data_IF_549288302263
#
_entry.id   IF_549288302263
#
_cell.length_a   1.000
_cell.length_b   1.000
_cell.length_c   1.000
_cell.angle_alpha   90.00
_cell.angle_beta   90.00
_cell.angle_gamma   90.00
#
_symmetry.space_group_name_H-M   'P 1'
#
loop_
_entity.id
_entity.type
_entity.pdbx_description
1 polymer ?
#
# COMPACT_ATOMS: atom_id res chain seq x y z
N UNK A 1 -36.68 -23.56 -16.72
CA UNK A 1 -36.86 -22.70 -17.63
C UNK A 1 -36.75 -21.45 -16.23
N UNK A 2 -35.05 -20.81 -15.73
CA UNK A 2 -34.95 -19.93 -14.73
C UNK A 2 -34.06 -18.92 -15.59
N UNK A 3 -34.93 -17.65 -15.47
CA UNK A 3 -34.45 -17.09 -16.40
C UNK A 3 -33.06 -15.69 -15.80
N UNK A 4 -31.70 -15.85 -16.86
CA UNK A 4 -31.69 -14.92 -17.50
C UNK A 4 -31.02 -13.64 -16.30
N UNK A 5 -30.81 -13.83 -15.25
CA UNK A 5 -29.69 -12.45 -14.83
C UNK A 5 -28.58 -13.01 -15.36
N UNK A 6 -28.08 -12.39 -16.31
CA UNK A 6 -26.94 -12.29 -16.23
C UNK A 6 -25.88 -11.53 -15.44
N UNK A 7 -25.05 -12.54 -14.31
CA UNK A 7 -24.60 -11.52 -13.44
C UNK A 7 -23.37 -10.67 -14.55
N UNK A 8 -23.29 -9.48 -14.26
CA UNK A 8 -22.18 -8.58 -14.70
C UNK A 8 -21.06 -9.40 -14.06
N UNK A 9 -20.13 -10.31 -14.79
CA UNK A 9 -18.62 -10.29 -14.52
C UNK A 9 -18.32 -9.44 -13.55
N UNK A 10 -17.73 -9.96 -12.51
CA UNK A 10 -16.92 -9.04 -11.65
C UNK A 10 -15.72 -7.83 -12.43
N UNK A 11 -15.44 -9.14 -13.04
CA UNK A 11 -14.45 -8.18 -14.94
C UNK A 11 -15.15 -7.15 -15.35
N UNK A 12 -15.90 -7.79 -15.64
CA UNK A 12 -16.65 -6.08 -16.74
C UNK A 12 -17.20 -4.69 -15.48
N UNK A 13 -17.31 -5.36 -14.27
CA UNK A 13 -17.81 -3.92 -13.53
C UNK A 13 -16.27 -3.37 -13.39
N UNK A 14 -15.28 -3.75 -12.87
CA UNK A 14 -14.05 -3.39 -13.12
C UNK A 14 -13.68 -2.67 -14.44
N UNK A 15 -13.89 -3.28 -15.49
CA UNK A 15 -13.81 -2.38 -16.50
C UNK A 15 -14.61 -1.20 -16.70
N UNK A 16 -15.96 -0.97 -16.37
CA UNK A 16 -16.59 -0.11 -16.52
C UNK A 16 -16.18 0.93 -15.04
N UNK A 17 -15.61 0.95 -13.92
CA UNK A 17 -15.21 1.31 -13.32
C UNK A 17 -13.61 2.42 -13.65
N UNK A 18 -13.15 1.52 -14.32
CA UNK A 18 -11.37 2.28 -15.17
C UNK A 18 -11.94 2.79 -16.17
N UNK A 19 -12.87 2.59 -17.00
CA UNK A 19 -13.64 3.63 -18.02
C UNK A 19 -14.09 4.46 -17.28
N UNK A 20 -14.89 4.89 -16.26
CA UNK A 20 -15.62 6.07 -15.44
C UNK A 20 -14.22 6.78 -14.76
N UNK A 21 -13.73 5.75 -14.81
CA UNK A 21 -11.90 6.61 -14.13
C UNK A 21 -11.39 7.55 -14.95
N UNK A 22 -11.31 6.91 -16.82
CA UNK A 22 -10.61 7.27 -16.99
C UNK A 22 -10.65 8.53 -18.32
N UNK A 23 -12.42 8.69 -18.02
CA UNK A 23 -13.38 9.58 -18.73
C UNK A 23 -13.86 10.76 -17.58
N UNK A 24 -13.33 10.49 -16.08
CA UNK A 24 -13.27 11.81 -15.37
C UNK A 24 -11.82 12.38 -15.45
N UNK A 25 -10.73 11.92 -16.03
CA UNK A 25 -9.81 12.61 -16.02
C UNK A 25 -9.42 12.78 -17.17
N UNK A 26 -10.44 12.70 -18.10
CA UNK A 26 -9.97 13.15 -19.75
C UNK A 26 -9.80 14.57 -20.16
N UNK A 27 -9.19 15.10 -19.33
CA UNK A 27 -8.83 16.94 -19.80
C UNK A 27 -7.65 16.89 -19.08
N UNK A 28 -6.98 15.76 -18.70
CA UNK A 28 -5.70 15.95 -18.84
C UNK A 28 -4.99 16.02 -20.42
N UNK A 29 -5.63 15.22 -21.26
CA UNK A 29 -5.18 15.25 -22.71
C UNK A 29 -5.50 16.25 -23.47
N UNK A 30 -6.01 17.39 -22.94
CA UNK A 30 -5.89 19.12 -23.48
C UNK A 30 -4.30 19.50 -23.62
N UNK A 31 -4.18 19.91 -24.93
CA UNK A 31 -3.33 20.67 -25.38
C UNK A 31 -1.79 21.26 -24.04
N UNK A 32 -0.88 21.32 -24.06
CA UNK A 32 -0.06 21.66 -22.90
C UNK A 32 0.63 20.97 -22.04
N UNK A 33 1.25 21.54 -21.06
CA UNK A 33 1.81 20.65 -19.68
C UNK A 33 0.52 20.84 -18.41
N UNK A 34 0.31 19.53 -18.21
CA UNK A 34 -0.71 19.27 -16.80
C UNK A 34 -0.48 20.42 -15.52
N UNK A 35 -1.36 21.07 -15.03
CA UNK A 35 -0.72 22.01 -14.10
C UNK A 35 -0.87 21.05 -13.08
N UNK A 36 -0.20 22.31 -12.29
CA UNK A 36 0.28 21.23 -10.49
C UNK A 36 1.71 21.87 -10.61
N UNK A 37 1.93 21.98 -9.49
CA UNK A 37 3.38 22.66 -9.30
C UNK A 37 4.77 21.81 -8.89
N UNK A 38 4.15 20.23 -9.19
CA UNK A 38 5.56 19.40 -9.33
C UNK A 38 5.72 18.56 -10.82
N UNK A 39 4.31 19.44 -11.72
CA UNK A 39 4.17 18.32 -12.78
C UNK A 39 5.13 18.65 -13.63
N UNK A 40 5.72 20.09 -13.77
CA UNK A 40 6.55 20.52 -15.08
C UNK A 40 8.01 19.95 -14.34
N UNK A 41 8.67 19.97 -13.23
CA UNK A 41 9.73 19.36 -13.17
C UNK A 41 9.69 17.42 -12.90
N UNK A 42 8.66 17.10 -13.05
CA UNK A 42 8.67 15.35 -13.37
C UNK A 42 8.27 15.23 -15.05
N UNK A 43 8.08 16.07 -15.29
CA UNK A 43 8.21 15.81 -17.00
C UNK A 43 9.25 16.33 -17.59
N UNK A 44 10.10 16.80 -17.23
CA UNK A 44 11.91 17.04 -17.08
C UNK A 44 12.17 15.98 -16.97
N UNK A 45 12.45 15.61 -15.76
CA UNK A 45 12.87 14.48 -15.36
C UNK A 45 12.47 12.78 -16.14
N UNK A 46 11.09 12.86 -16.63
CA UNK A 46 10.73 11.98 -17.77
C UNK A 46 11.67 11.84 -19.15
N UNK A 47 11.58 13.18 -19.46
CA UNK A 47 12.45 13.84 -20.92
C UNK A 47 13.70 13.36 -20.58
N UNK A 48 14.30 13.32 -19.54
CA UNK A 48 15.55 13.00 -19.11
C UNK A 48 15.89 11.62 -19.43
N UNK A 49 15.14 10.83 -18.30
CA UNK A 49 15.22 9.27 -18.37
C UNK A 49 14.69 8.59 -19.76
N UNK A 50 14.03 8.97 -20.38
CA UNK A 50 13.60 8.60 -21.77
C UNK A 50 14.78 8.56 -22.81
N UNK A 51 15.32 9.93 -22.32
CA UNK A 51 16.23 10.64 -24.19
C UNK A 51 17.70 10.38 -23.99
N UNK A 52 18.13 10.34 -22.46
CA UNK A 52 19.53 9.84 -22.34
C UNK A 52 19.63 9.08 -21.20
N UNK A 53 18.90 8.63 -20.38
CA UNK A 53 19.28 7.36 -19.55
C UNK A 53 18.84 6.11 -19.88
N UNK A 54 17.67 6.02 -20.24
CA UNK A 54 17.34 4.41 -20.26
C UNK A 54 17.90 4.37 -21.28
N UNK A 55 18.30 5.06 -22.83
CA UNK A 55 19.27 4.06 -23.96
C UNK A 55 20.66 4.23 -23.70
N UNK A 56 21.14 4.43 -22.61
CA UNK A 56 22.11 3.97 -21.88
C UNK A 56 22.10 2.30 -20.85
N UNK A 57 20.99 2.35 -20.76
CA UNK A 57 20.86 1.13 -19.48
C UNK A 57 21.21 1.80 -18.51
N UNK A 58 21.26 2.73 -18.30
CA UNK A 58 21.23 3.87 -16.90
C UNK A 58 19.74 3.88 -16.23
N UNK A 59 19.56 3.54 -15.33
CA UNK A 59 17.99 4.38 -14.78
C UNK A 59 18.84 5.39 -13.77
N UNK A 60 19.99 5.79 -13.27
CA UNK A 60 20.83 7.02 -12.56
C UNK A 60 21.79 7.79 -13.79
N UNK A 61 21.48 9.08 -13.30
CA UNK A 61 21.72 10.05 -14.48
C UNK A 61 22.17 11.53 -13.79
N UNK A 62 22.89 12.22 -14.69
CA UNK A 62 23.03 13.87 -13.83
C UNK A 62 22.26 14.50 -15.29
N UNK A 63 21.39 15.29 -13.78
CA UNK A 63 20.66 16.62 -14.71
C UNK A 63 21.02 17.41 -14.84
N UNK A 64 21.83 18.38 -15.46
CA UNK A 64 22.92 19.46 -15.39
C UNK A 64 21.80 20.82 -15.21
N UNK A 65 20.12 20.59 -15.82
CA UNK A 65 19.47 21.39 -16.14
C UNK A 65 18.95 22.51 -14.56
N UNK A 66 18.64 21.39 -13.48
CA UNK A 66 18.17 22.07 -12.32
C UNK A 66 19.49 22.06 -11.49
N UNK A 67 19.65 22.46 -9.90
CA UNK A 67 20.54 22.94 -8.91
C UNK A 67 21.69 22.94 -9.34
N UNK A 68 22.16 23.68 -10.38
CA UNK A 68 23.53 23.79 -10.92
C UNK A 68 23.60 22.19 -11.08
N UNK A 69 23.39 21.21 -11.38
CA UNK A 69 23.47 19.74 -11.54
C UNK A 69 23.30 18.88 -10.04
N UNK A 70 22.16 17.60 -10.50
CA UNK A 70 22.15 16.96 -9.09
C UNK A 70 21.94 15.66 -9.91
N UNK A 71 22.12 14.27 -9.27
CA UNK A 71 21.80 12.78 -9.67
C UNK A 71 20.59 12.72 -9.49
N UNK A 72 19.60 13.22 -9.87
CA UNK A 72 18.04 12.81 -9.57
C UNK A 72 17.74 11.55 -9.57
N UNK A 73 17.52 10.79 -10.08
CA UNK A 73 16.95 9.60 -10.09
C UNK A 73 17.69 8.82 -8.82
N UNK A 74 18.79 9.12 -7.79
CA UNK A 74 19.56 8.95 -6.60
C UNK A 74 18.89 9.08 -5.57
N UNK A 75 17.85 10.30 -5.69
CA UNK A 75 17.43 11.05 -4.38
C UNK A 75 15.64 11.30 -4.43
N UNK A 76 15.62 11.16 -6.29
CA UNK A 76 13.81 10.93 -6.60
C UNK A 76 14.00 9.84 -7.16
N UNK A 77 12.53 9.20 -6.73
CA UNK A 77 12.50 7.69 -6.99
C UNK A 77 11.94 7.33 -8.46
N UNK A 78 12.84 6.54 -9.22
CA UNK A 78 12.90 6.57 -10.36
C UNK A 78 11.50 6.04 -11.12
N UNK A 79 10.96 4.80 -10.24
CA UNK A 79 9.73 3.93 -11.13
C UNK A 79 8.57 5.22 -12.47
N UNK A 80 8.24 5.90 -11.60
CA UNK A 80 7.50 6.91 -12.83
C UNK A 80 7.92 7.44 -13.84
N UNK A 81 9.31 7.72 -13.61
CA UNK A 81 10.03 7.98 -14.86
C UNK A 81 10.30 7.19 -16.07
N UNK A 82 10.76 5.76 -15.14
CA UNK A 82 10.77 4.62 -16.06
C UNK A 82 9.63 4.35 -16.97
N UNK A 83 8.56 4.24 -16.29
CA UNK A 83 7.06 4.38 -16.52
C UNK A 83 6.84 5.25 -18.11
N UNK A 84 6.80 6.40 -17.86
CA UNK A 84 6.65 7.53 -18.90
C UNK A 84 7.95 6.98 -20.03
N UNK A 85 9.05 6.70 -19.59
CA UNK A 85 10.06 6.24 -20.44
C UNK A 85 9.95 5.25 -21.44
N UNK A 86 9.14 3.66 -20.48
CA UNK A 86 9.15 3.00 -21.31
C UNK A 86 7.59 2.98 -22.33
N UNK A 87 6.51 3.93 -22.02
CA UNK A 87 5.62 4.61 -22.71
C UNK A 87 6.08 4.92 -23.93
N UNK A 88 7.04 5.88 -23.96
CA UNK A 88 7.52 6.58 -25.24
C UNK A 88 8.32 5.61 -25.74
N UNK A 89 9.40 4.90 -25.71
CA UNK A 89 9.69 3.98 -26.43
C UNK A 89 8.53 2.56 -27.00
N UNK A 90 7.80 2.39 -25.85
CA UNK A 90 6.83 1.27 -26.37
C UNK A 90 6.03 1.86 -27.67
N UNK A 91 6.15 3.28 -27.49
CA UNK A 91 5.21 3.99 -28.70
C UNK A 91 5.95 4.25 -30.04
N UNK A 92 6.90 3.83 -30.29
CA UNK A 92 7.79 3.87 -31.37
C UNK A 92 7.86 5.09 -32.39
N UNK A 93 7.72 6.37 -31.40
CA UNK A 93 7.50 7.84 -32.03
C UNK A 93 6.53 8.34 -32.29
N UNK A 94 5.22 7.68 -31.94
CA UNK A 94 3.96 7.81 -32.32
C UNK A 94 2.95 8.89 -31.30
N UNK A 95 3.52 9.31 -30.87
CA UNK A 95 3.60 9.99 -29.33
C UNK A 95 4.68 10.67 -28.45
N UNK A 96 4.65 11.87 -28.26
CA UNK A 96 5.90 12.54 -27.98
C UNK A 96 5.97 12.10 -26.04
N UNK A 97 6.89 13.24 -25.54
CA UNK A 97 7.48 12.53 -24.28
C UNK A 97 6.08 14.06 -23.30
N UNK A 98 5.00 14.04 -24.00
CA UNK A 98 4.13 15.21 -23.15
C UNK A 98 2.69 14.12 -22.64
N UNK A 99 2.65 13.51 -24.08
CA UNK A 99 1.90 12.23 -24.45
C UNK A 99 1.41 11.68 -23.46
N UNK A 100 3.26 10.42 -23.45
CA UNK A 100 3.47 9.84 -22.95
C UNK A 100 3.68 9.57 -21.33
N UNK A 101 3.92 11.08 -21.04
CA UNK A 101 3.76 11.20 -19.29
C UNK A 101 1.80 11.18 -18.93
N UNK A 102 1.22 12.15 -19.66
CA UNK A 102 -0.45 11.76 -19.48
C UNK A 102 -1.19 10.48 -19.76
N UNK A 103 -0.34 9.58 -20.36
CA UNK A 103 -0.53 8.11 -20.39
C UNK A 103 0.07 7.54 -19.14
N UNK A 104 1.44 8.11 -18.58
CA UNK A 104 1.77 7.36 -17.39
C UNK A 104 0.85 8.00 -15.71
N UNK A 105 0.37 9.39 -16.31
CA UNK A 105 -0.36 9.97 -15.07
C UNK A 105 -1.76 9.00 -14.87
N UNK A 106 -2.54 8.91 -16.08
CA UNK A 106 -3.88 8.24 -16.06
C UNK A 106 -3.68 6.31 -15.42
N UNK A 107 -2.17 5.64 -16.26
CA UNK A 107 -2.28 4.65 -15.70
C UNK A 107 -2.25 4.31 -14.13
N UNK A 108 -1.33 5.84 -13.83
CA UNK A 108 -1.05 5.96 -12.00
C UNK A 108 -2.43 6.45 -11.16
N UNK A 109 -3.00 7.08 -11.87
CA UNK A 109 -4.67 7.35 -11.17
C UNK A 109 -5.55 5.79 -11.15
N UNK A 110 -5.42 5.34 -12.48
CA UNK A 110 -6.17 3.81 -12.48
C UNK A 110 -5.59 2.71 -11.78
N UNK A 111 -4.21 2.51 -11.09
CA UNK A 111 -3.83 1.49 -10.85
C UNK A 111 -4.21 1.46 -9.35
N UNK A 112 -4.39 2.45 -8.58
CA UNK A 112 -4.63 1.59 -7.01
C UNK A 112 -6.64 1.03 -7.00
N UNK A 113 -7.09 1.70 -8.32
CA UNK A 113 -8.32 0.82 -8.11
C UNK A 113 -8.03 -0.40 -8.73
N UNK A 114 -7.09 -1.09 -9.97
CA UNK A 114 -6.72 -2.25 -10.00
C UNK A 114 -6.18 -3.09 -8.63
N UNK A 115 -5.14 -2.17 -8.07
CA UNK A 115 -4.75 -3.08 -6.49
C UNK A 115 -5.69 -3.22 -5.87
N UNK A 116 -7.06 -2.63 -5.59
CA UNK A 116 -7.40 -2.93 -4.65
C UNK A 116 -8.55 -3.66 -5.26
N UNK A 117 -9.10 -4.18 -6.41
CA UNK A 117 -9.82 -5.26 -6.68
C UNK A 117 -9.57 -6.55 -6.92
N UNK A 118 -8.25 -6.51 -6.72
CA UNK A 118 -7.22 -7.88 -7.02
C UNK A 118 -7.23 -8.03 -5.84
N UNK A 119 -6.96 -7.03 -4.19
CA UNK A 119 -6.06 -7.47 -3.15
C UNK A 119 -7.68 -7.77 -2.30
N UNK A 120 -8.54 -7.29 -2.46
CA UNK A 120 -9.71 -7.61 -2.09
C UNK A 120 -10.26 -8.54 -2.56
N UNK A 121 -10.48 -9.05 -3.66
CA UNK A 121 -10.97 -10.22 -4.58
C UNK A 121 -9.83 -11.30 -3.72
N UNK A 122 -8.74 -11.34 -3.93
CA UNK A 122 -7.86 -12.33 -3.46
C UNK A 122 -8.07 -12.45 -2.03
N UNK A 123 -8.34 -11.85 -1.06
CA UNK A 123 -8.45 -11.94 0.61
C UNK A 123 -10.34 -12.05 0.93
N UNK A 124 -11.14 -11.64 0.47
CA UNK A 124 -12.74 -12.09 0.27
C UNK A 124 -13.32 -13.15 -0.14
N UNK A 125 -12.42 -13.07 -1.55
CA UNK A 125 -13.32 -13.89 -2.61
C UNK A 125 -14.79 -13.35 -2.99
N UNK A 126 -15.10 -12.09 -2.79
CA UNK A 126 -16.21 -11.18 -2.57
C UNK A 126 -15.84 -10.03 -4.20
N UNK A 127 -16.33 -10.33 -5.57
CA UNK A 127 -15.84 -9.06 -6.60
C UNK A 127 -17.03 -8.46 -6.61
N UNK A 128 -17.85 -8.10 -5.53
CA UNK A 128 -18.95 -6.77 -5.85
C UNK A 128 -17.79 -5.96 -4.15
N UNK A 129 -17.03 -6.28 -3.75
CA UNK A 129 -16.69 -5.74 -2.41
C UNK A 129 -15.46 -5.67 -3.07
N UNK A 130 -14.96 -6.40 -4.32
CA UNK A 130 -13.77 -6.03 -5.33
C UNK A 130 -14.13 -4.43 -5.54
N UNK A 131 -15.19 -4.43 -6.46
CA UNK A 131 -15.47 -3.82 -7.37
C UNK A 131 -15.80 -2.17 -6.52
N UNK A 132 -16.22 -2.65 -5.55
CA UNK A 132 -16.65 -1.56 -4.37
C UNK A 132 -15.42 -0.49 -4.41
N UNK A 133 -14.59 -1.37 -3.71
CA UNK A 133 -12.94 -1.01 -3.65
C UNK A 133 -12.21 0.08 -4.35
N UNK A 134 -12.41 -1.05 -5.87
CA UNK A 134 -11.95 -0.01 -6.98
C UNK A 134 -12.41 0.83 -7.33
N UNK A 135 -13.83 1.47 -7.03
CA UNK A 135 -14.97 2.41 -7.22
C UNK A 135 -13.81 3.97 -6.33
N UNK A 136 -14.06 2.99 -4.81
CA UNK A 136 -13.61 3.44 -4.17
C UNK A 136 -12.21 4.41 -3.77
N UNK A 137 -11.18 4.03 -4.52
CA UNK A 137 -9.81 4.27 -5.48
C UNK A 137 -9.85 5.31 -6.36
N UNK A 138 -10.58 5.58 -7.25
CA UNK A 138 -11.21 6.71 -8.16
C UNK A 138 -12.12 7.89 -7.90
N UNK A 139 -12.95 7.80 -6.79
CA UNK A 139 -13.20 9.00 -5.97
C UNK A 139 -12.81 9.60 -5.43
N UNK A 140 -12.46 11.24 -5.80
CA UNK A 140 -12.01 12.12 -4.99
C UNK A 140 -13.45 12.76 -3.86
N UNK A 141 -12.65 12.64 -2.85
CA UNK A 141 -13.94 13.32 -1.67
C UNK A 141 -13.52 13.86 -1.47
N UNK A 142 -14.72 15.20 -1.14
CA UNK A 142 -14.47 16.63 -0.55
C UNK A 142 -13.90 16.98 0.50
N UNK A 143 -13.41 15.52 1.59
CA UNK A 143 -12.95 15.82 2.84
C UNK A 143 -11.40 15.46 2.34
N UNK A 144 -11.09 15.08 1.32
CA UNK A 144 -9.81 14.89 1.33
C UNK A 144 -8.77 15.95 1.01
N UNK A 145 -7.54 15.53 1.61
CA UNK A 145 -6.25 16.55 2.15
C UNK A 145 -5.33 16.54 0.71
N UNK A 146 -5.49 17.83 0.10
CA UNK A 146 -4.64 18.04 -1.06
C UNK A 146 -3.10 17.63 -0.37
N UNK A 147 -2.66 17.69 1.10
CA UNK A 147 -1.17 17.69 1.97
C UNK A 147 -1.08 16.06 2.63
N UNK A 148 -2.06 15.49 2.11
CA UNK A 148 -2.06 13.86 2.35
C UNK A 148 -1.15 13.40 1.31
N UNK A 149 0.18 12.45 1.43
CA UNK A 149 0.53 11.98 0.40
C UNK A 149 -0.07 11.19 -0.50
N UNK A 150 0.14 10.69 -1.78
CA UNK A 150 -0.38 10.02 -2.74
C UNK A 150 -1.92 9.87 -2.86
N UNK A 151 -2.39 10.89 -2.23
CA UNK A 151 -4.16 11.23 -2.89
C UNK A 151 -4.72 11.70 -4.17
N UNK A 152 -5.66 11.46 -4.15
CA UNK A 152 -6.29 11.72 -5.55
C UNK A 152 -6.20 13.47 -5.71
N UNK A 153 -6.36 14.60 -4.84
CA UNK A 153 -6.38 15.63 -4.90
C UNK A 153 -5.29 16.08 -4.92
N UNK A 154 -4.16 15.59 -4.03
CA UNK A 154 -2.69 15.59 -4.11
C UNK A 154 -2.32 15.43 -5.55
N UNK A 155 -2.51 14.81 -6.58
CA UNK A 155 -1.96 14.27 -8.01
C UNK A 155 -2.56 15.50 -8.88
N UNK A 156 -3.36 16.22 -8.18
CA UNK A 156 -4.56 17.40 -9.39
C UNK A 156 -3.21 18.73 -9.10
N UNK A 157 -3.71 18.87 -7.25
CA UNK A 157 -3.49 20.28 -6.92
C UNK A 157 -1.62 20.41 -7.17
N UNK A 158 -1.25 19.79 -6.01
CA UNK A 158 0.83 19.63 -6.37
C UNK A 158 1.16 19.08 -7.75
N UNK A 159 0.91 17.94 -7.86
CA UNK A 159 1.25 17.50 -9.13
C UNK A 159 1.93 15.84 -8.63
N UNK A 160 2.12 15.35 -7.36
CA UNK A 160 2.69 14.59 -6.76
C UNK A 160 2.01 13.10 -7.03
N UNK A 161 2.27 12.93 -8.29
CA UNK A 161 1.14 11.52 -9.20
C UNK A 161 2.08 10.45 -8.48
N UNK A 162 3.94 10.58 -8.71
CA UNK A 162 5.10 9.35 -8.93
C UNK A 162 4.56 8.39 -7.73
N UNK A 163 3.91 8.92 -6.70
CA UNK A 163 3.48 8.23 -5.16
C UNK A 163 2.69 7.38 -5.49
N UNK A 164 1.35 7.96 -6.28
CA UNK A 164 -0.22 6.83 -5.77
C UNK A 164 0.73 5.77 -7.36
N UNK A 165 1.82 5.88 -8.10
CA UNK A 165 2.30 4.42 -8.69
C UNK A 165 2.45 3.43 -7.41
N UNK A 166 3.23 3.98 -6.67
CA UNK A 166 3.59 2.96 -5.70
C UNK A 166 3.04 2.60 -4.42
N UNK A 167 1.47 3.34 -4.66
CA UNK A 167 0.76 2.37 -3.84
C UNK A 167 -0.68 1.40 -4.60
N UNK A 168 -0.68 1.70 -6.17
CA UNK A 168 -1.15 0.57 -6.93
C UNK A 168 -0.38 -0.35 -7.16
N UNK A 169 1.50 -0.61 -7.23
CA UNK A 169 1.47 -1.75 -7.11
C UNK A 169 1.60 -2.24 -5.40
N UNK A 170 1.98 -1.99 -4.31
CA UNK A 170 2.11 -2.27 -3.08
C UNK A 170 0.95 -3.37 -2.86
N UNK A 171 -0.48 -2.65 -3.63
CA UNK A 171 -2.08 -3.47 -3.07
C UNK A 171 -1.87 -4.69 -3.74
N UNK A 172 -1.32 -4.49 -5.23
CA UNK A 172 -1.05 -5.78 -6.42
C UNK A 172 -0.11 -6.94 -5.73
N UNK A 173 0.71 -6.23 -4.92
CA UNK A 173 1.89 -7.21 -4.02
C UNK A 173 1.16 -7.40 -3.15
N UNK A 174 0.52 -7.25 -1.72
CA UNK A 174 -0.22 -7.76 -0.86
C UNK A 174 -1.46 -8.67 -1.38
N UNK A 175 -1.97 -8.69 -2.96
CA UNK A 175 -2.72 -9.62 -3.37
C UNK A 175 -2.22 -10.73 -3.93
N UNK A 176 -0.89 -10.24 -4.49
CA UNK A 176 0.00 -11.75 -4.65
C UNK A 176 0.67 -12.14 -3.77
N UNK A 177 0.86 -11.61 -2.83
CA UNK A 177 1.32 -12.11 -1.48
C UNK A 177 0.25 -13.14 -0.60
N UNK A 178 -0.88 -12.67 -0.40
CA UNK A 178 -2.03 -13.43 0.27
C UNK A 178 -2.01 -14.76 -0.54
N UNK A 179 -1.95 -14.84 -2.04
CA UNK A 179 -2.47 -16.17 -2.93
C UNK A 179 -1.10 -16.96 -2.30
N UNK A 180 0.22 -16.01 -2.73
CA UNK A 180 1.86 -17.45 -2.30
C UNK A 180 1.76 -17.85 -1.20
N UNK A 181 0.92 -17.19 0.11
CA UNK A 181 0.69 -17.35 1.58
C UNK A 181 0.04 -18.85 1.51
N UNK A 182 -0.64 -19.35 0.88
CA UNK A 182 -1.38 -20.81 0.22
C UNK A 182 -1.20 -21.38 -0.94
N UNK A 183 -0.08 -21.29 -1.62
CA UNK A 183 -0.05 -21.80 -2.74
C UNK A 183 0.87 -23.08 -2.71
N UNK A 184 1.30 -23.38 -3.83
CA UNK A 184 2.45 -24.95 -3.24
C UNK A 184 3.08 -24.75 -4.69
N UNK A 185 4.27 -25.49 -5.08
CA UNK A 185 5.13 -25.58 -5.98
C UNK A 185 5.39 -24.54 -6.73
N UNK A 186 5.14 -24.49 -8.02
CA UNK A 186 5.67 -23.48 -8.93
C UNK A 186 4.17 -22.77 -9.38
N UNK A 187 3.38 -22.48 -8.91
CA UNK A 187 2.30 -21.43 -8.31
C UNK A 187 2.84 -20.23 -7.24
N UNK A 188 3.67 -21.14 -5.88
CA UNK A 188 3.88 -20.28 -5.25
C UNK A 188 5.06 -19.63 -4.98
N UNK A 189 5.99 -20.14 -6.47
CA UNK A 189 7.17 -19.49 -6.45
C UNK A 189 6.72 -18.50 -7.51
N UNK A 190 6.01 -18.72 -8.38
CA UNK A 190 5.41 -17.39 -9.26
C UNK A 190 5.14 -16.24 -8.34
N UNK A 191 4.20 -16.72 -7.75
CA UNK A 191 3.39 -15.35 -7.03
C UNK A 191 4.35 -15.27 -5.75
N UNK A 192 5.35 -15.75 -5.21
CA UNK A 192 6.41 -15.25 -4.16
C UNK A 192 7.53 -14.42 -5.51
N UNK A 193 7.73 -14.86 -6.07
CA UNK A 193 8.62 -13.90 -6.96
C UNK A 193 8.18 -12.60 -7.79
N UNK A 194 6.78 -12.65 -8.15
CA UNK A 194 5.55 -11.78 -8.34
C UNK A 194 5.59 -10.35 -7.53
N UNK A 195 5.37 -11.15 -6.03
CA UNK A 195 6.04 -9.77 -4.81
C UNK A 195 6.78 -9.36 -4.60
N UNK A 196 8.28 -10.41 -5.04
CA UNK A 196 9.46 -9.72 -4.97
C UNK A 196 9.80 -8.76 -5.79
N UNK A 197 9.17 -8.55 -7.43
CA UNK A 197 9.45 -7.07 -8.42
C UNK A 197 8.30 -6.41 -7.91
N UNK A 198 6.78 -6.38 -7.39
CA UNK A 198 6.30 -5.81 -6.93
C UNK A 198 6.68 -4.52 -5.60
N UNK A 199 7.04 -5.67 -4.72
CA UNK A 199 8.05 -4.98 -3.45
C UNK A 199 8.93 -3.82 -4.12
N UNK A 200 10.06 -4.13 -5.03
CA UNK A 200 11.20 -3.79 -5.75
C UNK A 200 10.47 -2.08 -6.64
N UNK A 201 9.43 -2.79 -7.33
CA UNK A 201 8.74 -1.50 -8.00
C UNK A 201 8.26 -0.49 -6.98
N UNK A 202 7.54 -0.95 -6.12
CA UNK A 202 7.05 -0.42 -5.43
C UNK A 202 7.78 0.80 -4.28
N UNK A 203 9.03 0.68 -4.19
CA UNK A 203 10.34 0.94 -3.81
C UNK A 203 10.91 2.10 -4.06
N UNK A 204 11.05 1.78 -5.85
CA UNK A 204 11.70 2.66 -6.95
C UNK A 204 10.39 3.66 -7.15
N UNK A 205 8.95 3.36 -7.00
CA UNK A 205 8.13 4.57 -7.32
C UNK A 205 7.59 5.66 -5.79
N UNK A 206 7.54 4.95 -4.93
CA UNK A 206 7.89 5.35 -3.51
C UNK A 206 8.40 4.75 -2.56
N UNK A 207 9.67 5.13 -1.63
CA UNK A 207 10.40 4.26 -0.48
C UNK A 207 9.52 4.42 0.59
N UNK A 208 8.66 5.16 0.92
CA UNK A 208 7.73 5.34 2.01
C UNK A 208 6.43 4.04 1.38
N UNK A 209 5.95 4.26 0.64
CA UNK A 209 4.64 2.77 0.14
C UNK A 209 5.40 1.49 0.01
N UNK A 210 6.56 1.80 0.29
CA UNK A 210 8.03 -0.07 0.01
C UNK A 210 7.98 -0.37 1.61
N UNK A 211 8.50 0.68 2.49
CA UNK A 211 8.38 0.30 3.70
C UNK A 211 7.09 -0.50 4.49
N UNK A 212 6.22 0.41 4.25
CA UNK A 212 4.44 0.25 4.48
C UNK A 212 4.22 -0.95 4.25
N UNK A 213 4.32 -1.05 3.14
CA UNK A 213 4.25 -2.62 2.22
C UNK A 213 4.89 -3.78 2.89
N UNK A 214 6.35 -3.17 3.51
CA UNK A 214 7.20 -4.53 4.03
C UNK A 214 6.57 -4.72 5.80
N UNK A 215 6.16 -3.90 5.85
CA UNK A 215 5.56 -3.58 7.29
C UNK A 215 4.44 -4.58 7.15
N UNK A 216 3.29 -4.75 6.37
CA UNK A 216 1.85 -5.30 6.63
C UNK A 216 2.23 -6.31 5.81
N UNK A 217 3.35 -6.84 5.10
CA UNK A 217 3.83 -8.16 4.06
C UNK A 217 4.42 -8.96 5.87
N UNK A 218 5.31 -8.19 6.59
CA UNK A 218 5.40 -9.16 8.00
C UNK A 218 4.16 -9.40 8.61
N UNK A 219 3.09 -8.42 8.61
CA UNK A 219 2.41 -8.65 9.63
C UNK A 219 1.07 -10.02 9.15
N UNK A 220 0.74 -9.75 7.63
CA UNK A 220 0.30 -10.59 7.12
C UNK A 220 0.80 -12.12 7.17
N UNK A 221 2.50 -12.08 7.45
CA UNK A 221 3.33 -13.39 7.12
C UNK A 221 3.15 -14.12 9.02
N UNK A 222 3.13 -13.19 9.53
CA UNK A 222 2.60 -12.95 11.34
C UNK A 222 1.47 -13.80 11.33
N UNK A 223 -0.22 -12.99 10.55
CA UNK A 223 -1.05 -13.63 10.47
C UNK A 223 -1.24 -15.09 9.98
N UNK A 224 -0.55 -15.52 9.19
CA UNK A 224 -0.38 -16.78 8.47
C UNK A 224 0.28 -17.64 9.80
N UNK A 225 1.23 -17.56 10.52
CA UNK A 225 1.75 -18.27 11.09
C UNK A 225 1.18 -18.36 12.18
N UNK A 226 0.43 -17.33 13.19
CA UNK A 226 -0.51 -17.41 13.85
C UNK A 226 -2.23 -18.12 13.51
N UNK A 227 -2.70 -17.65 12.77
CA UNK A 227 -3.08 -18.82 12.26
C UNK A 227 -3.08 -20.65 11.61
N UNK A 228 -2.01 -20.61 11.55
CA UNK A 228 -1.37 -22.21 11.12
C UNK A 228 -1.65 -23.13 12.73
N UNK A 229 -1.11 -22.05 13.86
CA UNK A 229 -1.03 -22.71 15.43
C UNK A 229 -2.86 -22.81 16.02
N UNK A 230 -3.28 -21.21 15.29
CA UNK A 230 -4.73 -21.51 15.68
C UNK A 230 -5.14 -23.09 15.33
N UNK A 231 -5.49 -23.11 14.13
CA UNK A 231 -5.77 -24.72 12.98
C UNK A 231 -5.61 -25.45 13.92
N UNK A 232 -3.97 -25.85 14.11
CA UNK A 232 -4.10 -26.80 14.76
C UNK A 232 -3.80 -27.02 16.13
N UNK A 233 -4.67 -26.23 17.08
CA UNK A 233 -4.91 -26.70 18.63
C UNK A 233 -6.16 -27.43 18.92
N UNK A 234 -7.01 -27.94 17.49
CA UNK A 234 -8.03 -28.88 18.08
C UNK A 234 -7.01 -30.56 17.46
N UNK A 235 -5.80 -30.69 17.42
CA UNK A 235 -5.67 -31.67 16.82
C UNK A 235 -4.27 -32.53 18.20
N UNK A 236 -4.05 -33.56 18.25
CA UNK A 236 -3.00 -34.28 18.98
C UNK A 236 -1.76 -33.47 19.27
N UNK A 237 -1.27 -33.78 20.49
CA UNK A 237 0.16 -32.60 20.34
C UNK A 237 1.03 -33.18 19.42
N UNK A 238 2.02 -34.17 18.88
CA UNK A 238 2.76 -34.33 17.69
C UNK A 238 1.86 -33.43 16.56
N UNK A 239 0.91 -33.50 16.36
CA UNK A 239 0.32 -33.70 15.07
C UNK A 239 0.05 -32.16 15.30
N UNK A 240 0.15 -31.30 16.57
CA UNK A 240 -0.25 -29.83 16.70
C UNK A 240 1.19 -28.96 16.47
N UNK A 241 2.53 -29.53 17.08
CA UNK A 241 3.29 -29.05 17.09
C UNK A 241 4.48 -29.17 15.16
N UNK A 242 4.00 -30.24 14.64
CA UNK A 242 4.64 -30.61 13.18
C UNK A 242 3.25 -29.74 12.28
N UNK A 243 2.30 -29.80 12.40
CA UNK A 243 1.65 -28.50 11.52
C UNK A 243 1.64 -27.50 12.04
N UNK A 244 1.68 -27.05 13.15
CA UNK A 244 2.14 -25.40 13.20
C UNK A 244 3.40 -24.52 12.74
N UNK A 245 4.36 -25.77 13.20
CA UNK A 245 5.91 -25.73 12.26
C UNK A 245 5.47 -25.25 11.05
N UNK A 246 5.29 -26.52 10.15
CA UNK A 246 5.12 -26.10 8.49
C UNK A 246 4.11 -25.14 8.27
N UNK A 247 3.28 -24.92 8.64
CA UNK A 247 2.80 -23.34 8.85
C UNK A 247 3.51 -22.29 8.78
N UNK A 248 4.17 -22.10 10.19
CA UNK A 248 5.15 -20.92 10.49
C UNK A 248 5.99 -20.87 9.63
N UNK A 249 6.87 -21.85 8.95
CA UNK A 249 8.04 -22.32 8.37
C UNK A 249 7.82 -21.79 6.96
N UNK A 250 6.42 -22.30 6.30
CA UNK A 250 6.32 -21.72 5.29
C UNK A 250 6.25 -20.56 4.94
N UNK A 251 5.39 -19.27 5.85
CA UNK A 251 5.04 -18.25 5.79
C UNK A 251 6.57 -17.09 5.92
N UNK A 252 7.27 -17.77 6.53
CA UNK A 252 8.66 -17.45 6.99
C UNK A 252 9.58 -17.12 5.41
N UNK A 253 9.79 -18.49 5.16
CA UNK A 253 10.03 -19.29 3.29
C UNK A 253 9.82 -17.93 2.47
N UNK A 254 8.13 -17.67 2.45
CA UNK A 254 7.14 -16.98 1.28
C UNK A 254 7.72 -15.52 1.69
N UNK A 255 7.86 -14.88 3.08
CA UNK A 255 8.40 -13.78 3.04
C UNK A 255 9.97 -13.25 2.80
N UNK A 256 10.36 -14.28 3.47
CA UNK A 256 12.21 -14.44 2.69
C UNK A 256 12.33 -14.67 1.44
N UNK A 257 11.61 -14.99 0.68
CA UNK A 257 11.87 -14.98 -1.41
C UNK A 257 11.41 -13.96 -1.45
N UNK A 258 10.64 -13.05 -0.90
CA UNK A 258 9.75 -12.11 -1.02
C UNK A 258 11.01 -10.76 -1.04
N UNK A 259 11.26 -10.64 0.41
CA UNK A 259 11.80 -9.93 0.53
C UNK A 259 13.47 -9.78 0.29
N UNK A 260 13.94 -11.24 0.18
CA UNK A 260 15.68 -11.37 -0.32
C UNK A 260 15.26 -10.75 -1.96
N UNK A 261 14.30 -11.52 -2.73
CA UNK A 261 14.38 -10.74 -4.28
C UNK A 261 13.88 -9.42 -4.58
N UNK A 262 13.35 -8.75 -3.98
CA UNK A 262 13.44 -7.51 -4.07
C UNK A 262 14.63 -6.52 -3.82
N UNK A 263 15.28 -7.34 -2.37
CA UNK A 263 16.54 -6.51 -1.77
C UNK A 263 17.51 -6.47 -2.98
N UNK A 264 17.35 -7.91 -3.79
CA UNK A 264 18.15 -7.97 -5.10
C UNK A 264 17.72 -6.71 -6.17
N UNK A 265 17.02 -6.98 -6.08
CA UNK A 265 16.28 -5.95 -7.90
C UNK A 265 16.37 -4.75 -7.36
N UNK A 266 16.10 -4.45 -6.14
CA UNK A 266 16.16 -2.78 -5.77
C UNK A 266 17.60 -2.24 -5.26
N UNK A 267 18.67 -3.16 -5.30
CA UNK A 267 20.07 -3.12 -4.54
C UNK A 267 20.72 -1.95 -5.39
N UNK A 268 20.04 -2.38 -6.80
CA UNK A 268 21.42 -0.83 -7.51
C UNK A 268 20.91 0.57 -7.15
N UNK A 269 19.81 0.71 -6.61
CA UNK A 269 19.51 2.12 -6.45
C UNK A 269 19.09 2.24 -4.87
N UNK A 270 18.89 1.63 -3.84
CA UNK A 270 18.89 1.31 -2.63
C UNK A 270 20.43 1.87 -1.41
N UNK A 271 21.11 0.36 -2.38
CA UNK A 271 22.77 0.32 -1.79
C UNK A 271 23.18 2.02 -2.24
N UNK A 272 23.05 2.58 -2.72
CA UNK A 272 23.53 3.62 -3.08
C UNK A 272 23.50 4.93 -2.42
N UNK A 273 21.63 4.87 -2.51
CA UNK A 273 21.02 5.92 -1.95
C UNK A 273 21.81 6.21 -0.21
N UNK A 274 21.42 4.62 0.67
CA UNK A 274 21.68 4.19 1.95
C UNK A 274 23.01 5.08 1.61
N UNK A 275 24.10 4.72 1.10
CA UNK A 275 25.66 5.24 1.60
C UNK A 275 25.52 6.61 1.58
N UNK A 276 24.96 7.23 0.36
CA UNK A 276 24.97 8.73 0.60
C UNK A 276 24.21 9.15 1.37
N UNK A 277 23.10 8.79 2.19
CA UNK A 277 22.27 9.46 3.16
C UNK A 277 23.07 9.02 4.64
N UNK A 278 23.86 7.92 4.51
CA UNK A 278 25.00 7.80 5.96
C UNK A 278 25.77 8.82 5.63
N UNK A 279 26.59 9.26 4.73
CA UNK A 279 28.09 9.75 4.17
C UNK A 279 27.75 11.68 4.66
N UNK A 280 26.43 12.11 4.22
CA UNK A 280 26.58 13.26 3.80
C UNK A 280 25.28 14.00 5.17
N UNK A 281 24.44 13.18 6.29
CA UNK A 281 23.93 13.71 7.03
C UNK A 281 23.97 15.14 7.43
N UNK A 282 22.79 16.27 6.65
CA UNK A 282 21.68 16.86 7.24
C UNK A 282 20.41 17.54 6.82
N UNK A 283 19.98 16.43 5.67
CA UNK A 283 18.57 16.76 5.03
C UNK A 283 17.70 14.93 5.57
N UNK A 284 17.20 15.12 6.54
CA UNK A 284 16.16 13.84 6.35
C UNK A 284 15.50 13.75 5.07
N UNK A 285 16.01 13.31 4.14
CA UNK A 285 15.52 12.98 2.80
C UNK A 285 13.93 12.14 2.71
N UNK A 286 14.33 11.26 3.56
CA UNK A 286 13.20 10.27 4.22
C UNK A 286 12.72 10.75 5.32
N UNK A 287 11.29 11.49 5.78
CA UNK A 287 10.85 11.86 7.01
C UNK A 287 9.53 11.05 6.98
N UNK A 288 9.12 10.17 7.46
CA UNK A 288 7.85 10.14 7.78
C UNK A 288 6.99 9.91 8.76
N UNK A 289 7.68 10.96 9.73
CA UNK A 289 6.72 11.37 10.70
C UNK A 289 6.08 12.59 10.62
N UNK A 290 4.35 12.38 10.82
CA UNK A 290 3.63 13.59 10.99
C UNK A 290 3.51 13.92 12.26
N UNK A 291 3.67 13.12 13.12
CA UNK A 291 3.25 13.39 14.58
C UNK A 291 1.87 13.03 14.77
N UNK A 292 1.75 13.50 16.11
CA UNK A 292 -0.34 13.28 16.27
C UNK A 292 -1.31 14.08 15.59
N UNK A 293 -0.85 15.21 15.02
CA UNK A 293 -1.36 15.85 13.91
C UNK A 293 -1.63 15.66 12.85
N UNK A 294 -1.07 14.59 12.32
CA UNK A 294 -0.70 13.95 11.17
C UNK A 294 -2.20 13.08 11.27
N UNK A 295 -2.38 12.20 12.40
CA UNK A 295 -3.14 11.35 12.84
C UNK A 295 -4.78 12.06 12.35
N UNK A 296 -4.82 13.07 12.94
CA UNK A 296 -6.26 13.82 13.13
C UNK A 296 -6.67 14.15 11.73
N UNK A 297 -5.47 14.92 10.92
CA UNK A 297 -5.65 15.00 9.49
C UNK A 297 -6.24 13.93 8.43
N UNK A 298 -5.45 12.68 9.12
CA UNK A 298 -6.10 11.90 8.23
C UNK A 298 -7.44 10.93 8.64
N UNK A 299 -7.94 10.82 9.46
CA UNK A 299 -9.24 11.05 10.26
C UNK A 299 -10.34 11.75 9.59
N UNK A 300 -10.11 13.02 9.67
CA UNK A 300 -10.87 13.88 8.79
C UNK A 300 -10.96 13.87 7.21
N UNK A 301 -9.49 13.65 6.44
CA UNK A 301 -9.79 13.07 5.23
C UNK A 301 -10.48 11.80 4.72
N UNK A 302 -10.74 10.97 5.51
CA UNK A 302 -11.51 9.81 5.51
C UNK A 302 -12.81 10.10 4.96
N UNK A 303 -13.52 11.34 5.91
CA UNK A 303 -14.51 11.40 5.86
C UNK A 303 -15.71 10.33 6.86
N UNK A 304 -17.12 10.75 7.39
CA UNK A 304 -17.80 10.32 7.94
C UNK A 304 -18.65 8.98 7.65
N UNK A 305 -18.77 8.49 6.31
CA UNK A 305 -18.89 7.45 5.68
C UNK A 305 -17.96 6.53 5.40
N UNK A 306 -16.89 6.75 5.10
CA UNK A 306 -16.06 5.66 5.20
C UNK A 306 -15.47 4.90 6.79
N UNK A 307 -15.28 6.11 7.32
CA UNK A 307 -15.58 5.84 8.66
C UNK A 307 -16.12 4.64 9.14
N UNK A 308 -17.60 5.13 9.17
CA UNK A 308 -19.03 4.21 9.61
C UNK A 308 -18.75 2.64 8.82
N UNK A 309 -18.37 2.47 7.25
CA UNK A 309 -17.92 1.22 6.71
C UNK A 309 -16.88 0.89 6.99
N UNK A 310 -16.16 1.24 7.81
CA UNK A 310 -14.71 0.35 8.33
C UNK A 310 -15.29 0.07 9.66
N UNK A 311 -15.97 0.93 10.73
CA UNK A 311 -16.38 0.42 11.68
C UNK A 311 -17.65 -0.72 11.52
N UNK A 312 -18.55 -0.84 10.98
CA UNK A 312 -19.51 -1.80 10.41
C UNK A 312 -18.48 -3.28 9.33
N UNK A 313 -17.95 -2.85 8.73
CA UNK A 313 -16.84 -4.14 8.67
C UNK A 313 -16.34 -5.00 9.42
N UNK A 314 -15.83 -4.63 10.14
CA UNK A 314 -14.78 -4.69 11.98
C UNK A 314 -15.43 -5.32 12.29
N UNK A 315 -16.79 -4.79 12.74
CA UNK A 315 -17.60 -5.42 13.40
C UNK A 315 -18.67 -7.08 13.36
N UNK A 316 -19.08 -6.99 12.03
CA UNK A 316 -19.48 -7.86 10.85
C UNK A 316 -18.26 -8.96 10.85
N UNK A 317 -17.15 -8.64 10.71
CA UNK A 317 -16.25 -9.87 11.15
C UNK A 317 -15.81 -10.56 12.21
N UNK A 318 -15.74 -9.55 12.95
CA UNK A 318 -15.87 -10.06 14.35
C UNK A 318 -16.89 -10.94 14.93
N UNK A 319 -18.34 -10.70 14.63
CA UNK A 319 -19.04 -11.70 14.83
C UNK A 319 -19.27 -12.86 14.28
N UNK A 320 -18.78 -13.16 13.32
CA UNK A 320 -18.78 -14.38 12.69
C UNK A 320 -17.12 -15.20 13.20
N UNK A 321 -17.28 -15.51 14.24
CA UNK A 321 -16.21 -16.50 14.62
C UNK A 321 -15.66 -17.96 13.70
N UNK A 322 -14.61 -18.06 13.38
CA UNK A 322 -13.70 -19.78 13.02
C UNK A 322 -14.39 -20.61 13.72
N UNK A 323 -14.46 -20.24 15.32
CA UNK A 323 -14.76 -21.30 15.94
C UNK A 323 -15.89 -21.12 17.34
N UNK A 324 -16.17 -22.42 18.09
CA UNK A 324 -16.99 -22.00 19.22
C UNK A 324 -16.85 -20.71 20.20
N UNK A 325 -16.07 -20.07 19.99
CA UNK A 325 -15.70 -18.84 20.86
C UNK A 325 -15.74 -17.53 20.22
N UNK A 326 -17.58 -17.29 20.01
CA UNK A 326 -17.65 -15.94 19.77
C UNK A 326 -17.19 -15.01 20.62
N UNK A 327 -17.05 -15.13 21.50
CA UNK A 327 -16.13 -13.66 22.38
C UNK A 327 -14.63 -13.22 22.14
N UNK A 328 -13.90 -13.83 21.85
CA UNK A 328 -12.49 -13.66 21.38
C UNK A 328 -12.22 -12.67 20.41
N UNK A 329 -13.04 -12.79 18.87
CA UNK A 329 -12.67 -12.02 17.86
C UNK A 329 -13.80 -10.69 18.61
N UNK A 330 -14.09 -10.93 19.09
CA UNK A 330 -15.72 -9.44 19.40
C UNK A 330 -14.69 -8.76 20.40
N UNK A 331 -14.60 -8.90 21.46
CA UNK A 331 -14.07 -8.04 22.89
C UNK A 331 -12.28 -7.96 21.98
N UNK A 332 -11.19 -8.56 21.09
CA UNK A 332 -10.32 -7.96 20.63
C UNK A 332 -10.75 -7.15 19.37
N UNK A 333 -11.52 -7.39 18.49
CA UNK A 333 -11.98 -5.87 17.83
C UNK A 333 -12.78 -4.69 18.68
N UNK A 334 -13.50 -5.09 19.53
CA UNK A 334 -14.35 -3.74 20.23
C UNK A 334 -13.17 -2.90 21.18
N UNK A 335 -11.82 -3.61 21.34
CA UNK A 335 -10.52 -3.48 22.19
C UNK A 335 -10.28 -2.51 21.65
N UNK A 336 -9.59 -2.95 20.02
CA UNK A 336 -8.78 -2.06 19.33
C UNK A 336 -9.41 -1.23 18.77
N UNK A 337 -10.58 -1.21 18.26
CA UNK A 337 -11.57 0.00 17.61
C UNK A 337 -11.81 1.04 19.32
N UNK A 338 -11.66 1.10 20.94
CA UNK A 338 -11.43 1.72 21.47
C UNK A 338 -10.44 1.87 21.52
N UNK A 339 -9.29 1.83 21.40
CA UNK A 339 -8.17 2.21 21.46
C UNK A 339 -7.77 3.30 19.89
N UNK A 340 -8.81 3.12 18.91
CA UNK A 340 -8.50 4.31 17.66
C UNK A 340 -9.39 5.63 18.59
N UNK A 341 -10.88 5.25 19.02
CA UNK A 341 -11.18 6.35 19.79
C UNK A 341 -10.81 7.35 20.82
N UNK A 342 -9.75 6.49 21.43
CA UNK A 342 -9.17 7.25 22.51
C UNK A 342 -7.42 7.62 21.99
N UNK A 343 -7.35 7.42 21.09
CA UNK A 343 -6.42 7.76 20.30
C UNK A 343 -6.52 9.26 19.29
N UNK A 344 -7.90 8.98 18.90
CA UNK A 344 -8.49 10.39 18.24
C UNK A 344 -8.98 11.37 19.36
N UNK A 345 -9.42 10.67 20.65
CA UNK A 345 -10.03 11.74 21.54
C UNK A 345 -8.74 12.66 22.36
N UNK A 346 -7.79 11.59 22.46
CA UNK A 346 -6.59 12.61 22.97
C UNK A 346 -5.18 12.21 22.23
N UNK A 347 -5.33 12.63 21.07
CA UNK A 347 -3.67 12.33 20.29
C UNK A 347 -2.61 12.85 20.59
N UNK A 348 -2.41 13.76 22.01
CA UNK A 348 -0.94 14.75 22.17
C UNK A 348 -1.16 14.51 23.66
N UNK A 349 -1.04 13.15 24.09
CA UNK A 349 -0.83 12.82 25.58
C UNK A 349 -0.14 11.62 25.46
N UNK A 350 0.95 11.67 24.43
CA UNK A 350 2.54 10.81 24.31
C UNK A 350 2.00 9.30 24.25
N UNK A 351 0.81 8.55 24.50
CA UNK A 351 0.45 7.35 24.17
C UNK A 351 -0.35 6.59 23.00
N UNK A 352 -0.63 7.92 22.04
CA UNK A 352 -1.21 7.50 21.24
C UNK A 352 -0.42 6.10 20.27
N UNK A 353 0.62 6.72 19.92
CA UNK A 353 1.61 4.80 19.65
C UNK A 353 1.42 3.86 20.06
N UNK A 354 1.19 3.86 21.84
CA UNK A 354 1.14 2.49 21.88
C UNK A 354 -0.23 2.05 22.30
N UNK A 355 -1.15 2.71 22.15
CA UNK A 355 -2.83 2.50 21.22
C UNK A 355 -2.96 1.98 19.84
N UNK A 356 -2.41 2.45 19.12
CA UNK A 356 -1.71 1.95 17.37
C UNK A 356 -1.09 0.79 17.57
N UNK A 357 -0.17 0.59 18.33
CA UNK A 357 0.31 -0.84 18.12
C UNK A 357 -0.15 -1.96 18.76
N UNK A 358 -1.18 -1.49 20.24
CA UNK A 358 -1.96 -2.67 20.49
C UNK A 358 -3.71 -2.52 19.79
N UNK A 359 -3.67 -1.88 19.41
CA UNK A 359 -5.07 -1.95 17.89
C UNK A 359 -4.58 -2.79 17.04
N UNK A 360 -3.22 -2.55 15.97
CA UNK A 360 -2.90 -3.65 15.48
C UNK A 360 -2.74 -4.92 16.03
N UNK A 361 -2.49 -4.96 17.08
CA UNK A 361 -2.33 -6.39 17.48
C UNK A 361 -3.54 -7.20 17.94
N UNK A 362 -4.31 -6.99 18.44
CA UNK A 362 -5.37 -6.82 18.98
C UNK A 362 -6.78 -7.19 17.72
N UNK A 363 -6.25 -6.44 16.36
CA UNK A 363 -6.91 -6.71 15.31
C UNK A 363 -6.56 -7.93 14.83
N UNK A 364 -5.25 -8.14 14.73
CA UNK A 364 -4.63 -9.02 13.98
C UNK A 364 -4.96 -10.19 14.80
N UNK A 365 -5.17 -10.48 16.81
CA UNK A 365 -5.56 -11.68 16.75
C UNK A 365 -7.55 -11.58 16.86
N UNK A 366 -8.15 -10.79 16.76
CA UNK A 366 -9.34 -11.04 16.18
C UNK A 366 -9.34 -11.35 14.49
N UNK A 367 -8.36 -11.13 14.07
CA UNK A 367 -8.77 -11.97 12.61
C UNK A 367 -7.97 -13.68 12.68
N UNK A 368 -7.03 -13.93 13.43
CA UNK A 368 -7.13 -15.28 13.82
C UNK A 368 -8.11 -16.33 14.07
N UNK A 369 -9.17 -15.73 14.48
CA UNK A 369 -10.39 -16.35 15.37
C UNK A 369 -11.03 -16.01 14.17
N UNK A 370 -11.57 -15.26 13.62
CA UNK A 370 -12.73 -14.90 12.70
C UNK A 370 -12.73 -16.00 11.05
N UNK A 371 -13.62 -16.26 10.38
CA UNK A 371 -14.15 -16.52 9.59
C UNK A 371 -13.95 -15.94 8.50
N UNK A 372 -14.18 -14.30 8.31
CA UNK A 372 -13.72 -13.58 7.55
C UNK A 372 -12.93 -12.47 8.22
N UNK A 373 -11.74 -12.76 7.77
CA UNK A 373 -10.56 -12.32 8.86
C UNK A 373 -10.26 -10.68 8.02
N UNK A 374 -10.55 -11.03 6.49
CA UNK A 374 -9.70 -9.26 5.49
C UNK A 374 -10.29 -8.10 6.51
N UNK A 375 -11.70 -8.11 6.53
CA UNK A 375 -11.50 -6.40 7.14
C UNK A 375 -10.79 -6.32 8.22
N UNK A 376 -10.47 -7.09 9.67
CA UNK A 376 -9.71 -7.12 10.39
C UNK A 376 -8.30 -7.01 10.30
N UNK A 377 -8.08 -7.79 9.30
CA UNK A 377 -6.72 -7.16 8.80
C UNK A 377 -6.05 -6.40 8.31
N UNK A 378 -7.29 -5.76 7.39
CA UNK A 378 -6.52 -4.13 7.41
C UNK A 378 -7.24 -3.35 7.97
N UNK A 379 -7.54 -3.85 9.02
CA UNK A 379 -7.71 -2.51 10.22
C UNK A 379 -6.40 -2.98 11.26
N UNK A 380 -6.04 -4.05 11.13
CA UNK A 380 -4.61 -4.16 11.66
C UNK A 380 -3.78 -3.61 11.17
N UNK A 381 -3.62 -3.37 9.32
CA UNK A 381 -2.48 -2.90 8.85
C UNK A 381 -2.83 -1.22 8.82
N UNK A 382 -3.60 -1.06 8.76
CA UNK A 382 -4.25 0.30 9.09
C UNK A 382 -3.64 1.47 10.39
N UNK A 383 -3.89 0.38 11.64
CA UNK A 383 -3.29 0.57 12.91
C UNK A 383 -1.72 0.80 12.97
N UNK A 384 -1.40 -0.76 12.16
CA UNK A 384 0.43 -0.40 11.87
C UNK A 384 1.07 0.62 11.32
N UNK A 385 0.32 1.07 10.16
CA UNK A 385 0.71 2.21 9.17
C UNK A 385 0.69 3.70 9.91
N UNK A 386 -0.34 3.61 10.77
CA UNK A 386 -0.85 5.44 11.07
C UNK A 386 -0.09 4.89 12.52
N UNK A 387 0.22 3.93 13.40
CA UNK A 387 1.80 3.75 13.90
C UNK A 387 3.05 4.31 13.78
N UNK A 388 3.64 3.59 12.52
CA UNK A 388 4.77 4.20 11.39
C UNK A 388 4.32 5.50 11.53
N UNK A 389 3.37 6.35 10.83
CA UNK A 389 3.20 7.56 10.51
C UNK A 389 3.39 8.40 11.64
N UNK A 390 2.70 8.57 13.01
CA UNK A 390 2.47 9.24 13.96
C UNK A 390 4.23 9.36 14.80
N UNK A 391 4.85 8.32 14.77
CA UNK A 391 6.62 8.56 15.05
C UNK A 391 6.87 8.71 16.54
N UNK A 392 7.97 8.88 16.56
CA UNK A 392 9.10 8.84 17.80
C UNK A 392 7.80 9.50 19.06
N UNK A 393 7.40 10.79 18.80
CA UNK A 393 7.06 11.85 19.55
C UNK A 393 5.44 11.38 20.17
N UNK A 394 5.23 10.10 19.40
CA UNK A 394 3.93 9.29 20.23
C UNK A 394 4.17 8.22 21.02
N UNK A 395 5.83 8.17 21.54
CA UNK A 395 5.80 7.09 22.34
C UNK A 395 6.49 7.49 23.70
N UNK A 396 5.97 8.98 24.38
CA UNK A 396 6.96 9.10 25.56
C UNK A 396 6.25 8.33 26.82
N UNK A 397 6.59 7.50 26.73
CA UNK A 397 6.37 7.03 27.96
C UNK A 397 6.39 7.93 29.15
N UNK A 398 5.38 8.76 29.41
CA UNK A 398 5.38 9.44 30.64
C UNK A 398 5.01 9.11 31.74
N UNK A 399 6.07 7.87 32.41
CA UNK A 399 5.60 7.79 33.78
C UNK A 399 5.70 8.86 34.66
N UNK A 400 4.71 9.41 35.14
CA UNK A 400 4.24 10.22 35.82
C UNK A 400 4.95 12.16 35.93
N UNK A 401 4.86 12.06 35.25
CA UNK A 401 5.44 13.73 34.78
C UNK A 401 6.87 14.24 34.95
N UNK A 402 8.15 12.82 34.38
CA UNK A 402 9.15 13.29 34.77
C UNK A 402 9.80 13.17 33.33
N UNK A 403 10.50 14.46 32.56
CA UNK A 403 10.70 14.15 31.17
C UNK A 403 11.89 14.47 31.12
#
# INVERSE_FOLDING_TARGET
>A
MEGGRRAISGELALAAVLLLGALSVKTIFREGVLPGWDNPPHLVCSYLTAVYFLPQLTVLGWDPYNNFGWVFNQYYNPGAYLLVALIYHAALGFIDINMAYKVAFLITYLLPAVGAYLYVKASTRDPVAACLAALLCIVVMPQESEWLDAGLKQMYVIGMWPHRLGIGVALISLAAYWLALSARGWRWARLASLTAFLIAATLLSHPMTGIGLSAVLLLLTVYAALRAIVIAEGKGLRAKLAGSWRGVAWAAATLGVAAAGAGGLAAFWLIPLLKTNYAYHSLPTIKWVLGPGGFNTFLRSLGLLQGALFLMSVLIAASMPSRGSRLIPLTAASAAVIMWLVSAASPYDGCMGLRLIYSSLLFLLASAFSAQPAPLLIGSAASLLLFMATGPASYRFQFLGWT
#
